data_IF_340691867109
#
_entry.id   IF_340691867109
#
_cell.length_a   1.000
_cell.length_b   1.000
_cell.length_c   1.000
_cell.angle_alpha   90.00
_cell.angle_beta   90.00
_cell.angle_gamma   90.00
#
_symmetry.space_group_name_H-M   'P 1'
#
loop_
_entity.id
_entity.type
_entity.pdbx_description
1 polymer ?
#
# COMPACT_ATOMS: atom_id res chain seq x y z
N UNK A 1 11.29 -12.68 2.75
CA UNK A 1 10.31 -12.28 2.70
C UNK A 1 9.65 -11.97 4.33
N UNK A 2 8.50 -10.51 4.58
CA UNK A 2 8.08 -10.94 5.57
C UNK A 2 6.31 -11.47 5.48
N UNK A 3 5.95 -11.79 6.64
CA UNK A 3 4.75 -12.60 6.92
C UNK A 3 4.09 -11.00 7.34
N UNK A 4 2.55 -11.22 6.58
CA UNK A 4 1.54 -9.98 6.50
C UNK A 4 -0.28 -10.46 6.54
N UNK A 5 -0.90 -9.98 7.02
CA UNK A 5 -2.47 -10.42 7.28
C UNK A 5 -3.07 -8.82 6.27
N UNK A 6 -4.12 -9.42 5.64
CA UNK A 6 -5.36 -8.33 5.05
C UNK A 6 -6.76 -8.37 5.61
N UNK A 7 -7.82 -7.93 5.76
CA UNK A 7 -8.95 -8.06 6.59
C UNK A 7 -10.41 -8.36 5.10
N UNK A 8 -9.76 -7.66 4.12
CA UNK A 8 -10.33 -7.74 2.65
C UNK A 8 -9.28 -8.48 1.52
N UNK A 9 -10.30 -8.14 0.34
CA UNK A 9 -10.02 -8.26 -1.09
C UNK A 9 -10.22 -6.97 -2.23
N UNK A 10 -9.16 -6.62 -2.57
CA UNK A 10 -9.27 -5.22 -3.25
C UNK A 10 -8.96 -5.70 -5.04
N UNK A 11 -10.57 -5.57 -5.46
CA UNK A 11 -9.95 -5.56 -7.04
C UNK A 11 -10.20 -4.65 -7.82
N UNK A 12 -9.00 -4.08 -8.09
CA UNK A 12 -8.75 -2.74 -9.24
C UNK A 12 -10.26 -2.44 -10.02
N UNK A 13 -10.47 -1.25 -10.33
CA UNK A 13 -11.42 -0.70 -11.05
C UNK A 13 -11.54 -0.95 -12.20
N UNK A 14 -10.59 -1.03 -12.98
CA UNK A 14 -10.45 -1.76 -14.08
C UNK A 14 -11.11 -3.16 -14.74
N UNK A 15 -11.20 -4.25 -13.55
CA UNK A 15 -12.25 -5.11 -13.49
C UNK A 15 -13.79 -5.04 -13.56
N UNK A 16 -14.74 -5.75 -14.11
CA UNK A 16 -16.00 -5.88 -13.64
C UNK A 16 -15.97 -6.43 -12.11
N UNK A 17 -16.75 -5.67 -11.57
CA UNK A 17 -16.97 -6.19 -9.76
C UNK A 17 -18.46 -6.43 -9.60
N UNK A 18 -18.58 -7.69 -8.84
CA UNK A 18 -19.81 -8.11 -8.19
C UNK A 18 -20.09 -7.40 -7.43
N UNK A 19 -21.27 -7.39 -6.50
CA UNK A 19 -21.61 -6.33 -5.70
C UNK A 19 -20.69 -6.53 -4.51
N UNK A 20 -20.24 -7.64 -3.83
CA UNK A 20 -19.48 -7.59 -2.72
C UNK A 20 -17.90 -7.03 -2.99
N UNK A 21 -17.49 -7.52 -4.13
CA UNK A 21 -16.23 -6.49 -4.75
C UNK A 21 -16.23 -5.08 -4.52
N UNK A 22 -17.81 -4.31 -4.99
CA UNK A 22 -17.91 -2.96 -5.22
C UNK A 22 -17.77 -2.57 -3.76
N UNK A 23 -18.52 -2.78 -2.81
CA UNK A 23 -18.78 -2.90 -1.65
C UNK A 23 -17.24 -2.68 -1.27
N UNK A 24 -16.29 -3.65 -0.92
CA UNK A 24 -14.92 -3.80 -0.92
C UNK A 24 -14.13 -2.87 -1.39
N UNK A 25 -14.79 -2.04 -3.03
CA UNK A 25 -13.85 -0.75 -3.19
C UNK A 25 -14.25 0.31 -2.38
N UNK A 26 -15.58 0.34 -1.96
CA UNK A 26 -15.96 1.54 -1.52
C UNK A 26 -15.23 1.49 -0.09
N UNK A 27 -15.35 0.71 0.73
CA UNK A 27 -14.18 0.92 2.00
C UNK A 27 -12.73 0.97 2.09
N UNK A 28 -12.86 0.26 0.90
CA UNK A 28 -11.14 1.16 0.33
C UNK A 28 -10.81 2.27 0.56
N UNK A 29 -11.61 3.25 -0.61
CA UNK A 29 -11.23 4.68 -0.69
C UNK A 29 -12.02 5.27 0.98
N UNK A 30 -13.23 5.02 1.09
CA UNK A 30 -13.75 5.28 2.61
C UNK A 30 -12.51 5.74 3.67
N UNK A 31 -11.52 4.39 3.31
CA UNK A 31 -10.62 4.36 4.51
C UNK A 31 -9.52 5.27 3.97
N UNK A 32 -9.60 5.65 2.97
CA UNK A 32 -8.07 6.23 2.43
C UNK A 32 -8.53 7.43 2.43
N UNK A 33 -9.61 8.30 2.79
CA UNK A 33 -10.18 9.08 2.36
C UNK A 33 -10.75 9.70 3.92
N UNK A 34 -9.71 9.18 4.94
CA UNK A 34 -10.24 9.02 6.72
C UNK A 34 -11.61 9.02 7.49
N UNK A 35 -12.56 7.41 6.33
CA UNK A 35 -13.69 7.27 7.12
C UNK A 35 -13.76 5.86 7.53
N UNK A 36 -13.72 5.96 8.97
CA UNK A 36 -13.36 5.01 9.67
C UNK A 36 -14.40 4.07 10.01
N UNK A 37 -15.05 3.25 9.65
CA UNK A 37 -16.59 2.19 9.99
C UNK A 37 -16.42 1.30 11.02
N UNK A 38 -17.45 1.78 12.56
CA UNK A 38 -16.92 0.96 13.65
C UNK A 38 -16.57 -0.45 13.34
N UNK A 39 -17.32 -1.16 11.96
CA UNK A 39 -16.91 -2.79 11.62
C UNK A 39 -15.38 -2.77 10.97
N UNK A 40 -15.05 -1.74 10.32
CA UNK A 40 -13.23 -1.83 10.22
C UNK A 40 -12.38 -1.52 11.01
N UNK A 41 -12.80 -0.63 12.24
CA UNK A 41 -12.24 -0.46 13.25
C UNK A 41 -12.15 -1.58 13.85
N UNK A 42 -13.69 -2.54 14.19
CA UNK A 42 -12.89 -3.09 15.03
C UNK A 42 -12.44 -4.35 14.50
N UNK A 43 -12.47 -5.16 13.01
CA UNK A 43 -11.96 -6.31 12.55
C UNK A 43 -10.13 -5.62 12.56
N UNK A 44 -9.81 -4.40 12.47
CA UNK A 44 -8.39 -4.30 12.46
C UNK A 44 -8.08 -4.47 14.18
N UNK A 45 -8.66 -4.22 15.27
CA UNK A 45 -8.94 -4.22 16.47
C UNK A 45 -8.32 -5.96 16.86
N UNK A 46 -9.43 -6.55 16.66
CA UNK A 46 -9.58 -7.94 16.50
C UNK A 46 -8.40 -9.00 16.06
N UNK A 47 -7.86 -8.61 14.55
CA UNK A 47 -6.53 -8.67 13.98
C UNK A 47 -5.33 -8.28 14.54
N UNK A 48 -5.64 -7.19 15.15
CA UNK A 48 -3.91 -6.95 16.00
C UNK A 48 -3.57 -7.79 17.07
N UNK A 49 -5.14 -7.95 18.05
CA UNK A 49 -4.91 -8.67 19.19
C UNK A 49 -4.88 -10.20 18.85
N UNK A 50 -5.20 -11.18 17.94
CA UNK A 50 -4.92 -12.01 17.44
C UNK A 50 -3.38 -12.14 17.17
N UNK A 51 -2.47 -11.38 16.18
CA UNK A 51 -1.02 -11.03 15.83
C UNK A 51 -0.61 -10.82 16.87
N UNK A 52 -0.48 -10.12 18.23
CA UNK A 52 0.08 -9.71 18.99
C UNK A 52 0.02 -10.61 20.29
N UNK A 53 -1.30 -11.04 20.68
CA UNK A 53 -1.51 -12.03 21.44
C UNK A 53 -1.60 -10.98 22.89
N UNK A 54 -1.09 -11.73 24.13
CA UNK A 54 -1.01 -10.87 25.04
C UNK A 54 0.06 -10.15 25.43
N UNK A 55 1.17 -10.06 24.35
CA UNK A 55 2.37 -9.48 24.80
C UNK A 55 2.33 -7.84 24.58
N UNK A 56 1.23 -7.31 24.37
CA UNK A 56 1.08 -5.43 24.29
C UNK A 56 2.37 -5.00 23.95
N UNK A 57 2.97 -4.85 25.02
CA UNK A 57 3.96 -4.26 25.37
C UNK A 57 5.40 -4.19 24.64
N UNK A 58 5.51 -5.94 23.78
CA UNK A 58 6.64 -6.17 23.20
C UNK A 58 6.36 -5.37 21.74
N UNK A 59 5.12 -5.13 21.47
CA UNK A 59 4.98 -4.22 20.14
C UNK A 59 4.51 -2.78 19.77
N UNK A 60 5.10 -2.60 18.74
CA UNK A 60 5.10 -1.15 18.66
C UNK A 60 3.93 -1.10 17.69
N UNK A 61 2.92 -0.24 17.00
CA UNK A 61 2.35 -0.16 15.54
C UNK A 61 2.71 0.91 15.10
N UNK A 62 3.14 0.80 13.64
CA UNK A 62 3.24 2.06 12.85
C UNK A 62 3.13 1.93 11.23
N UNK A 63 2.58 2.90 10.39
CA UNK A 63 2.03 3.22 9.77
C UNK A 63 2.85 3.25 8.33
N UNK A 64 2.55 2.75 7.34
CA UNK A 64 3.17 3.35 5.75
C UNK A 64 2.72 4.46 5.68
N UNK A 65 3.76 5.65 5.00
CA UNK A 65 2.89 6.78 4.87
C UNK A 65 2.40 6.99 3.14
N UNK A 66 1.12 7.62 3.14
CA UNK A 66 0.52 8.27 2.03
C UNK A 66 1.60 8.91 1.64
N UNK A 67 1.12 9.47 0.19
CA UNK A 67 2.11 10.22 -0.39
C UNK A 67 2.08 11.68 -0.19
N UNK A 68 1.00 12.26 0.98
CA UNK A 68 1.71 13.72 1.50
C UNK A 68 2.13 13.18 3.34
N UNK A 69 2.21 14.13 4.17
CA UNK A 69 2.06 13.82 5.76
C UNK A 69 0.43 13.89 5.83
N UNK A 70 -0.09 15.27 5.47
CA UNK A 70 -1.74 15.57 5.04
C UNK A 70 -2.39 14.19 4.88
N UNK A 71 -1.99 13.31 4.16
CA UNK A 71 -3.26 12.41 3.71
C UNK A 71 -2.85 11.07 4.40
N UNK A 72 -1.96 10.95 5.21
CA UNK A 72 -1.18 10.07 5.97
C UNK A 72 -1.54 9.91 7.61
N UNK A 73 -1.91 11.48 8.10
CA UNK A 73 -2.58 11.30 8.99
C UNK A 73 -4.51 11.23 8.75
N UNK A 74 -4.99 12.02 7.88
CA UNK A 74 -6.16 11.77 7.53
C UNK A 74 -6.32 10.14 7.26
N UNK A 75 -6.06 9.43 7.01
CA UNK A 75 -5.71 7.91 6.90
C UNK A 75 -6.08 7.45 8.12
N UNK A 76 -4.80 7.86 9.00
CA UNK A 76 -4.48 6.80 9.71
C UNK A 76 -4.93 7.06 11.45
N UNK A 77 -5.20 8.64 11.41
CA UNK A 77 -5.27 9.22 12.86
C UNK A 77 -6.77 8.58 13.81
N UNK A 78 -8.06 8.24 13.31
CA UNK A 78 -9.06 7.45 14.05
C UNK A 78 -8.31 6.13 13.96
N UNK A 79 -7.63 5.49 13.35
CA UNK A 79 -7.21 3.67 13.87
C UNK A 79 -5.99 4.03 14.55
N UNK A 80 -5.19 4.91 14.72
CA UNK A 80 -4.35 5.38 15.37
C UNK A 80 -5.06 5.78 17.00
N UNK A 81 -5.65 6.25 17.17
CA UNK A 81 -6.61 6.18 17.86
C UNK A 81 -6.92 5.19 19.21
N UNK A 82 -7.62 4.92 18.16
CA UNK A 82 -8.49 3.59 18.56
C UNK A 82 -7.33 2.25 18.93
N UNK A 83 -6.29 2.03 18.73
CA UNK A 83 -5.02 1.01 18.91
C UNK A 83 -4.60 1.48 20.13
N UNK A 84 -4.32 2.94 20.16
CA UNK A 84 -3.86 3.49 21.57
C UNK A 84 -4.82 3.27 22.15
N UNK A 85 -6.01 3.26 22.82
CA UNK A 85 -7.25 3.32 23.70
C UNK A 85 -7.26 1.87 23.48
N UNK A 86 -6.89 1.37 23.06
CA UNK A 86 -6.56 -0.68 23.30
C UNK A 86 -5.14 -0.83 24.15
N UNK A 87 -4.51 -0.09 24.61
CA UNK A 87 -2.99 -0.03 25.18
C UNK A 87 -2.20 -0.50 24.04
N UNK A 88 -1.83 -0.58 22.75
CA UNK A 88 -0.76 -0.65 22.12
C UNK A 88 -0.06 0.96 21.85
N UNK A 89 1.56 0.81 21.86
CA UNK A 89 2.34 1.55 21.23
C UNK A 89 2.17 2.08 20.56
N UNK A 90 2.05 3.05 19.93
CA UNK A 90 1.68 3.61 18.35
C UNK A 90 3.27 4.79 18.43
N UNK A 91 3.57 4.29 16.81
CA UNK A 91 4.84 5.18 16.74
C UNK A 91 4.42 5.82 15.42
N UNK A 92 4.19 6.43 15.28
CA UNK A 92 3.83 7.77 14.27
C UNK A 92 4.22 8.46 13.27
N UNK A 93 5.84 8.62 13.84
CA UNK A 93 7.30 9.24 13.57
C UNK A 93 8.22 8.48 13.12
N UNK A 94 8.39 6.82 13.50
CA UNK A 94 8.86 5.92 13.15
C UNK A 94 9.50 6.22 11.62
N UNK A 95 8.25 5.83 11.01
CA UNK A 95 8.07 6.61 9.35
C UNK A 95 7.25 7.85 9.12
N UNK A 96 8.05 8.62 8.38
CA UNK A 96 7.53 10.13 7.76
C UNK A 96 7.72 10.72 6.57
N UNK A 97 7.18 11.21 5.98
CA UNK A 97 7.61 11.98 4.24
C UNK A 97 8.41 12.79 4.47
N UNK A 98 9.63 12.42 3.97
CA UNK A 98 10.87 13.71 4.03
C UNK A 98 10.20 14.83 3.24
N UNK A 99 9.54 14.52 2.07
CA UNK A 99 9.16 15.76 1.28
C UNK A 99 7.24 15.25 1.16
N UNK A 100 6.84 16.39 0.23
CA UNK A 100 5.55 15.37 -0.32
C UNK A 100 5.75 14.92 -1.43
N UNK A 101 5.26 13.74 -2.20
CA UNK A 101 5.69 13.07 -3.52
C UNK A 101 5.25 14.05 -4.30
N UNK A 102 4.46 15.14 -4.19
CA UNK A 102 3.64 15.87 -5.50
C UNK A 102 5.12 17.10 -5.37
N UNK A 103 5.66 16.93 -4.78
CA UNK A 103 7.18 18.09 -4.86
C UNK A 103 7.82 17.30 -5.87
N UNK A 104 8.23 16.15 -5.32
CA UNK A 104 9.23 14.68 -5.99
C UNK A 104 9.03 14.71 -7.20
N UNK A 105 7.91 15.09 -7.82
CA UNK A 105 7.67 14.94 -9.51
C UNK A 105 8.80 15.77 -9.88
N UNK A 106 9.27 16.81 -9.88
CA UNK A 106 10.41 17.76 -10.15
C UNK A 106 11.96 17.24 -10.38
N UNK A 107 12.09 16.32 -9.33
CA UNK A 107 13.56 15.68 -9.23
C UNK A 107 13.81 14.44 -9.89
N UNK A 108 13.07 13.63 -11.08
CA UNK A 108 13.43 12.80 -11.92
C UNK A 108 13.02 11.26 -10.57
N UNK A 109 12.77 10.61 -11.54
CA UNK A 109 12.58 8.97 -11.01
C UNK A 109 13.52 8.28 -10.54
N UNK A 110 13.13 8.19 -9.34
CA UNK A 110 13.84 7.29 -8.87
C UNK A 110 13.12 5.82 -8.42
N UNK A 111 13.38 4.70 -8.82
CA UNK A 111 12.63 3.56 -8.69
C UNK A 111 12.52 2.85 -7.27
N UNK A 112 12.65 3.47 -6.54
CA UNK A 112 12.62 2.92 -5.03
C UNK A 112 11.52 3.96 -4.32
N UNK A 113 10.42 2.94 -3.89
CA UNK A 113 9.05 3.70 -3.42
C UNK A 113 9.07 4.12 -1.83
N UNK A 114 10.00 3.76 -1.51
CA UNK A 114 10.64 4.27 -0.22
C UNK A 114 11.87 5.58 0.09
N UNK A 115 12.18 5.89 -1.39
CA UNK A 115 12.74 7.19 -0.97
C UNK A 115 12.40 8.32 -0.48
N UNK A 116 10.96 9.02 -0.52
CA UNK A 116 10.69 9.81 -0.15
C UNK A 116 10.28 9.77 1.48
N UNK A 117 10.62 8.37 2.27
CA UNK A 117 9.98 8.12 3.60
C UNK A 117 11.31 8.44 4.07
N UNK A 118 11.39 8.96 5.39
CA UNK A 118 11.92 9.33 6.61
C UNK A 118 11.80 8.10 7.52
N UNK A 119 12.66 8.02 8.61
CA UNK A 119 12.62 7.05 9.19
C UNK A 119 13.72 7.40 10.45
N UNK A 120 13.03 7.16 12.01
CA UNK A 120 13.39 7.29 13.15
C UNK A 120 13.09 6.15 14.13
N UNK A 121 14.70 5.54 14.63
CA UNK A 121 14.73 4.19 15.21
C UNK A 121 14.17 4.48 16.65
N UNK A 122 14.33 5.52 16.92
CA UNK A 122 14.62 5.97 18.77
C UNK A 122 13.24 4.73 19.70
N UNK A 123 11.85 4.57 18.44
CA UNK A 123 10.94 3.99 19.40
C UNK A 123 11.06 2.62 19.05
N UNK A 124 11.79 1.81 18.55
CA UNK A 124 10.97 0.41 17.90
C UNK A 124 12.43 -0.14 17.82
N UNK A 125 13.21 -0.14 18.73
CA UNK A 125 14.58 -1.06 19.10
C UNK A 125 14.19 -2.24 20.14
N UNK A 126 14.31 -3.40 19.03
CA UNK A 126 14.15 -4.61 19.80
C UNK A 126 12.80 -4.64 19.88
N UNK A 127 11.39 -4.29 19.04
CA UNK A 127 10.09 -3.81 19.51
C UNK A 127 9.87 -4.95 17.98
N UNK A 128 8.83 -5.74 18.60
CA UNK A 128 7.90 -6.51 17.13
C UNK A 128 7.17 -5.52 16.71
N UNK A 129 7.30 -4.94 14.62
CA UNK A 129 6.61 -3.84 14.65
C UNK A 129 5.40 -4.52 14.15
N UNK A 130 4.25 -4.09 13.91
CA UNK A 130 3.26 -4.13 13.22
C UNK A 130 2.88 -2.67 12.09
N UNK A 131 3.57 -2.87 10.83
CA UNK A 131 3.38 -2.11 9.90
C UNK A 131 2.15 -2.10 9.36
N UNK A 132 1.03 -1.33 9.54
CA UNK A 132 -0.57 -0.73 8.81
C UNK A 132 0.02 -0.08 7.81
N UNK A 133 -0.96 -0.55 6.64
CA UNK A 133 -1.23 0.27 5.60
C UNK A 133 -2.68 0.05 5.21
N UNK A 134 -3.22 0.79 4.07
CA UNK A 134 -4.50 0.72 3.60
C UNK A 134 -4.85 -1.06 2.32
N UNK A 135 -3.92 -1.15 1.12
CA UNK A 135 -3.69 -1.70 0.58
C UNK A 135 -2.41 -2.48 0.03
N UNK A 136 -2.37 -3.52 0.22
CA UNK A 136 -0.98 -4.60 -0.46
C UNK A 136 -1.18 -5.28 -1.80
N UNK A 137 -0.12 -5.03 -2.88
CA UNK A 137 -0.31 -5.63 -4.16
C UNK A 137 0.76 -6.52 -4.35
N UNK A 138 1.96 -5.67 -4.92
CA UNK A 138 3.22 -6.91 -4.89
C UNK A 138 3.93 -6.52 -3.70
N UNK A 139 3.49 -6.26 -2.95
CA UNK A 139 4.34 -5.58 -1.08
C UNK A 139 5.88 -5.03 -1.49
N UNK A 140 6.33 -4.24 -2.50
CA UNK A 140 7.49 -4.08 -2.88
C UNK A 140 7.77 -2.84 -1.81
N UNK A 141 7.03 -2.11 -1.28
CA UNK A 141 6.95 -0.67 -0.58
C UNK A 141 6.96 -1.40 1.24
N UNK A 142 6.34 -2.66 1.16
CA UNK A 142 6.11 -3.04 2.14
C UNK A 142 7.23 -3.55 2.78
N UNK A 143 8.34 -4.16 2.04
CA UNK A 143 9.09 -5.00 1.94
C UNK A 143 9.97 -4.45 2.33
N UNK A 144 10.80 -3.21 1.21
CA UNK A 144 11.69 -2.43 1.95
C UNK A 144 11.45 -1.71 2.81
N UNK A 145 10.28 -0.69 3.16
CA UNK A 145 9.75 -0.53 4.51
C UNK A 145 10.28 -1.35 5.73
N UNK A 146 10.11 -2.91 5.45
CA UNK A 146 10.18 -3.93 6.75
C UNK A 146 11.54 -3.63 6.78
N UNK A 147 12.63 -4.17 5.97
CA UNK A 147 13.98 -4.02 5.85
C UNK A 147 14.86 -2.61 6.57
N UNK A 148 13.98 -1.17 6.12
CA UNK A 148 14.76 -0.41 6.56
C UNK A 148 14.12 -0.50 8.17
N UNK A 149 13.41 -0.76 8.68
CA UNK A 149 12.97 -0.83 9.92
C UNK A 149 13.95 -2.13 11.06
N UNK A 150 14.16 -3.01 9.86
CA UNK A 150 15.09 -4.49 10.78
C UNK A 150 16.59 -3.64 10.72
N UNK A 151 16.62 -3.01 9.92
CA UNK A 151 18.46 -2.20 10.10
C UNK A 151 18.20 -1.13 10.91
N UNK A 152 17.47 -0.88 11.35
CA UNK A 152 17.24 0.51 12.69
C UNK A 152 16.85 -0.25 13.90
N UNK A 153 16.59 -1.52 13.72
CA UNK A 153 16.79 -2.40 15.49
C UNK A 153 15.53 -2.89 16.05
N UNK A 154 14.03 -3.27 14.39
CA UNK A 154 13.23 -3.78 15.09
C UNK A 154 13.60 -5.32 15.26
N UNK A 155 12.73 -5.98 16.25
CA UNK A 155 12.88 -7.59 16.49
C UNK A 155 12.92 -8.27 15.09
N UNK A 156 11.41 -8.35 14.95
CA UNK A 156 10.21 -8.24 13.80
C UNK A 156 9.61 -7.52 13.50
N UNK A 157 9.09 -7.34 11.94
CA UNK A 157 8.10 -6.45 11.35
C UNK A 157 7.30 -7.81 10.96
N UNK A 158 5.74 -7.51 10.97
CA UNK A 158 4.73 -8.41 10.50
C UNK A 158 3.52 -6.81 9.50
N UNK A 159 3.06 -7.38 8.74
CA UNK A 159 2.10 -6.41 8.10
C UNK A 159 0.63 -6.38 8.48
N UNK A 160 0.16 -5.47 8.54
CA UNK A 160 -1.50 -5.33 7.73
C UNK A 160 -2.36 -4.75 7.59
N UNK A 161 -2.67 -4.98 6.60
CA UNK A 161 -3.74 -4.27 5.59
C UNK A 161 -4.81 -4.37 5.56
N UNK A 162 -5.68 -3.38 5.24
CA UNK A 162 -7.20 -3.25 5.00
C UNK A 162 -7.50 -4.21 3.78
N UNK A 163 -6.40 -4.01 2.54
CA UNK A 163 -6.89 -5.45 1.78
C UNK A 163 -5.43 -5.90 1.00
N UNK A 164 -5.67 -6.61 0.33
CA UNK A 164 -5.13 -7.35 -0.52
C UNK A 164 -5.25 -6.67 -2.05
N UNK A 165 -4.74 -6.57 -3.34
CA UNK A 165 -5.13 -6.49 -4.40
C UNK A 165 -5.22 -8.04 -5.05
N UNK A 166 -6.44 -8.44 -5.45
CA UNK A 166 -6.55 -9.45 -6.20
C UNK A 166 -6.65 -8.96 -8.03
N UNK A 167 -5.82 -10.19 -8.59
CA UNK A 167 -5.85 -10.03 -10.01
C UNK A 167 -6.97 -11.69 -10.51
N UNK A 168 -7.94 -11.15 -11.16
CA UNK A 168 -8.92 -12.20 -11.50
C UNK A 168 -8.58 -13.06 -12.78
N UNK A 169 -7.40 -12.91 -13.30
CA UNK A 169 -6.66 -13.40 -14.19
C UNK A 169 -5.46 -14.35 -13.66
N UNK A 170 -5.37 -14.15 -12.48
CA UNK A 170 -4.70 -15.68 -11.88
C UNK A 170 -5.46 -16.37 -11.04
N UNK A 171 -6.92 -16.06 -10.61
CA UNK A 171 -7.34 -17.19 -9.93
C UNK A 171 -8.18 -18.35 -11.13
N UNK A 172 -7.80 -17.95 -12.27
CA UNK A 172 -8.35 -19.09 -13.27
C UNK A 172 -7.55 -20.21 -13.63
N UNK A 173 -6.61 -20.33 -13.12
CA UNK A 173 -5.24 -21.16 -12.53
C UNK A 173 -5.05 -22.22 -12.49
N UNK A 174 -5.80 -22.17 -10.67
CA UNK A 174 -5.63 -23.37 -10.24
C UNK A 174 -6.63 -24.74 -10.45
N UNK A 175 -7.21 -25.17 -11.11
CA UNK A 175 -7.82 -26.17 -11.95
C UNK A 175 -7.32 -26.79 -12.63
N UNK A 176 -6.32 -27.85 -12.70
CA UNK A 176 -5.63 -28.88 -13.21
C UNK A 176 -4.47 -29.15 -13.17
N UNK A 177 -3.76 -30.18 -13.00
CA UNK A 177 -2.10 -30.86 -12.59
C UNK A 177 -1.50 -30.89 -14.04
N UNK A 178 -1.32 -29.50 -15.09
CA UNK A 178 -0.70 -29.69 -16.02
C UNK A 178 0.74 -29.97 -16.24
N UNK A 179 1.49 -30.93 -16.29
CA UNK A 179 3.12 -30.99 -15.89
C UNK A 179 2.87 -31.10 -17.54
N UNK A 180 3.54 -29.48 -17.89
CA UNK A 180 4.49 -28.94 -18.78
C UNK A 180 4.60 -27.72 -18.13
N UNK A 181 6.30 -27.52 -18.53
CA UNK A 181 7.42 -26.43 -17.76
C UNK A 181 7.01 -25.30 -18.38
N UNK A 182 6.13 -23.67 -17.73
CA UNK A 182 5.84 -22.90 -18.39
C UNK A 182 6.98 -22.51 -19.32
N UNK A 183 6.77 -21.87 -20.51
CA UNK A 183 7.66 -21.10 -21.13
C UNK A 183 8.19 -19.91 -20.53
N UNK A 184 8.85 -19.98 -20.25
CA UNK A 184 9.11 -18.88 -19.39
C UNK A 184 9.64 -17.72 -20.28
N UNK A 185 8.90 -17.08 -21.16
CA UNK A 185 9.26 -15.56 -21.83
C UNK A 185 10.05 -14.32 -21.14
N UNK A 186 11.24 -14.37 -20.73
CA UNK A 186 11.75 -13.30 -19.62
C UNK A 186 11.28 -11.91 -20.55
N UNK A 187 10.69 -11.88 -21.57
CA UNK A 187 10.47 -10.55 -22.34
C UNK A 187 9.02 -10.51 -22.37
N UNK A 188 8.28 -10.72 -21.55
CA UNK A 188 6.85 -9.79 -21.30
C UNK A 188 6.91 -8.19 -21.65
N UNK A 189 6.71 -7.92 -22.71
CA UNK A 189 7.00 -6.33 -23.34
C UNK A 189 6.09 -5.63 -22.41
N UNK A 190 6.15 -4.49 -21.65
CA UNK A 190 6.10 -3.18 -20.69
C UNK A 190 4.70 -2.83 -22.10
N UNK A 191 3.49 -3.55 -21.60
CA UNK A 191 2.48 -2.40 -22.62
C UNK A 191 2.55 -0.99 -22.40
N UNK A 192 2.10 -0.47 -23.70
CA UNK A 192 2.47 0.98 -23.60
C UNK A 192 0.92 1.22 -24.67
N UNK A 193 0.10 1.09 -24.71
CA UNK A 193 -0.94 1.15 -25.52
C UNK A 193 -2.43 1.70 -25.14
N UNK A 194 -2.63 1.75 -24.37
CA UNK A 194 -3.75 1.70 -22.92
C UNK A 194 -4.11 3.23 -23.09
N UNK A 195 -2.81 4.00 -22.58
CA UNK A 195 -3.16 5.15 -22.49
C UNK A 195 -2.05 5.80 -23.66
N UNK A 196 -1.64 5.09 -24.34
CA UNK A 196 -1.42 6.16 -25.46
C UNK A 196 -1.86 7.54 -26.17
N UNK A 197 -1.22 8.67 -26.22
CA UNK A 197 -1.30 9.96 -26.24
C UNK A 197 -1.34 10.50 -25.00
N UNK A 198 -1.42 9.70 -23.70
CA UNK A 198 -1.14 10.39 -22.40
C UNK A 198 0.27 10.85 -22.72
N UNK A 199 0.78 12.40 -21.39
CA UNK A 199 1.61 12.80 -20.90
C UNK A 199 2.55 11.74 -20.68
N UNK A 200 1.89 10.68 -19.61
CA UNK A 200 2.81 9.99 -18.88
C UNK A 200 3.30 8.44 -19.80
N UNK A 201 3.19 8.21 -20.49
CA UNK A 201 3.00 7.46 -21.53
C UNK A 201 3.83 8.11 -22.61
N UNK A 202 3.37 9.15 -23.21
CA UNK A 202 4.34 9.78 -24.81
C UNK A 202 5.57 10.28 -23.53
N UNK A 203 5.85 11.45 -23.24
CA UNK A 203 6.46 11.93 -22.70
C UNK A 203 7.60 11.24 -21.37
N UNK A 204 6.86 10.95 -20.50
CA UNK A 204 7.64 10.44 -19.15
C UNK A 204 7.91 9.05 -19.52
N UNK A 205 7.45 7.99 -20.40
CA UNK A 205 7.65 6.62 -20.82
C UNK A 205 7.43 6.05 -19.63
N UNK A 206 6.08 6.05 -19.27
CA UNK A 206 5.40 4.59 -18.13
C UNK A 206 4.72 3.83 -18.56
N UNK A 207 4.93 2.40 -18.29
CA UNK A 207 3.88 1.60 -18.87
C UNK A 207 2.57 1.68 -18.45
N UNK A 208 1.48 1.19 -18.96
CA UNK A 208 0.42 0.79 -18.19
C UNK A 208 0.23 0.50 -17.09
N UNK A 209 1.14 -0.30 -16.92
CA UNK A 209 0.91 -1.30 -15.32
C UNK A 209 1.51 0.72 -14.32
N UNK A 210 2.56 1.04 -14.62
CA UNK A 210 3.21 2.30 -13.79
C UNK A 210 1.90 3.02 -13.82
N UNK A 211 1.03 3.77 -14.72
CA UNK A 211 0.19 4.45 -14.81
C UNK A 211 -0.83 3.99 -13.89
N UNK A 212 -1.35 2.33 -14.38
CA UNK A 212 -2.49 2.14 -13.40
C UNK A 212 -2.04 1.64 -11.89
N UNK A 213 -1.10 1.53 -11.03
CA UNK A 213 -0.34 1.54 -9.93
C UNK A 213 -0.51 3.32 -9.79
N UNK A 214 0.07 4.14 -10.54
CA UNK A 214 0.21 5.77 -9.86
C UNK A 214 -1.18 6.38 -9.75
N UNK A 215 -1.90 6.25 -10.68
CA UNK A 215 -2.98 6.98 -10.78
C UNK A 215 -4.15 5.94 -10.76
N UNK A 216 -4.54 5.32 -10.01
CA UNK A 216 -5.44 4.14 -9.92
C UNK A 216 -6.25 4.03 -10.92
N UNK A 217 -5.60 3.89 -12.74
CA UNK A 217 -6.58 3.86 -14.00
C UNK A 217 -7.04 4.98 -13.57
N UNK A 218 -6.83 6.13 -13.75
CA UNK A 218 -7.09 7.28 -14.17
C UNK A 218 -6.31 7.95 -15.04
N UNK A 219 -6.82 7.73 -16.36
CA UNK A 219 -6.14 8.62 -17.70
C UNK A 219 -6.44 10.15 -17.32
N UNK A 220 -7.56 10.50 -17.03
CA UNK A 220 -7.54 12.14 -17.13
C UNK A 220 -6.46 13.15 -16.28
N UNK A 221 -6.13 12.67 -15.19
CA UNK A 221 -5.24 13.20 -14.06
C UNK A 221 -3.60 13.13 -15.24
N UNK A 222 -3.43 12.60 -16.40
CA UNK A 222 -2.10 12.67 -17.24
C UNK A 222 -2.33 13.95 -18.01
N UNK A 223 -4.13 13.97 -18.66
CA UNK A 223 -4.29 15.26 -19.65
C UNK A 223 -4.45 16.78 -18.95
N UNK A 224 -4.46 17.01 -17.32
CA UNK A 224 -4.96 17.76 -17.45
C UNK A 224 -3.75 18.72 -16.97
N UNK A 225 -2.20 18.27 -16.60
CA UNK A 225 -0.70 18.82 -16.58
C UNK A 225 -0.53 19.40 -18.31
N UNK A 226 -1.55 19.01 -19.36
CA UNK A 226 -1.02 19.36 -20.39
C UNK A 226 -2.01 20.84 -21.09
N UNK A 227 -3.07 21.31 -20.13
CA UNK A 227 -3.45 22.07 -20.46
C UNK A 227 -3.56 23.70 -19.91
N UNK A 228 -2.38 23.31 -19.18
CA UNK A 228 -1.97 24.60 -18.07
C UNK A 228 -0.44 25.29 -18.42
N UNK A 229 0.23 25.02 -19.47
CA UNK A 229 1.34 25.52 -20.37
C UNK A 229 0.92 26.11 -21.89
N UNK A 230 0.02 27.02 -22.27
CA UNK A 230 0.31 27.58 -23.02
C UNK A 230 -0.04 29.62 -22.50
#
# INVERSE_FOLDING_TARGET
MYSYYYLKEYLPKRYSADIQQEQDREIVYAFKNGELSESIKKSFLDKIKEITGNSKSEWVVCFIPGSTEHKTSIRFSKLADAIRKEGYSVEQKAIFNKYDKDAGYLTGKTGNPIESFGFDGTGIVNKNILLIDDVITRGTTFNLTADKLKSLGAKNVTGLFLAHTINPDYSSCYEEPYNEEPDYDPYEEETYERYNGSYAQDVEGWSDQDIDDVFDGDPEIGRASCRERV
#
